data_IF_000580285671
#
_entry.id   IF_000580285671
#
_cell.length_a   1.000
_cell.length_b   1.000
_cell.length_c   1.000
_cell.angle_alpha   90.00
_cell.angle_beta   90.00
_cell.angle_gamma   90.00
#
_symmetry.space_group_name_H-M   'P 1'
#
loop_
_entity.id
_entity.type
_entity.pdbx_description
1 polymer ?
#
# COMPACT_ATOMS: atom_id res chain seq x y z
N UNK A 1 -5.85 -27.71 14.84
CA UNK A 1 -6.52 -27.04 13.42
C UNK A 1 -5.70 -25.50 13.08
N UNK A 2 -5.35 -25.96 12.09
CA UNK A 2 -4.61 -24.60 11.41
C UNK A 2 -5.96 -23.83 9.94
N UNK A 3 -6.36 -23.38 10.19
CA UNK A 3 -7.14 -22.87 8.71
C UNK A 3 -5.92 -22.33 7.39
N UNK A 4 -5.87 -22.71 6.77
CA UNK A 4 -4.75 -22.48 5.74
C UNK A 4 -5.39 -21.14 5.25
N UNK A 5 -5.80 -20.43 5.11
CA UNK A 5 -6.14 -18.97 4.22
C UNK A 5 -5.67 -19.30 2.90
N UNK A 6 -5.90 -20.23 2.29
CA UNK A 6 -5.96 -20.00 0.73
C UNK A 6 -6.36 -18.93 0.44
N UNK A 7 -6.46 -17.77 -0.39
CA UNK A 7 -6.87 -16.57 -1.12
C UNK A 7 -6.51 -16.82 -2.42
N UNK A 8 -7.11 -17.44 -3.25
CA UNK A 8 -6.78 -17.27 -4.68
C UNK A 8 -8.27 -16.58 -5.13
N UNK A 9 -8.28 -15.25 -5.67
CA UNK A 9 -8.54 -14.46 -6.38
C UNK A 9 -8.00 -13.56 -7.16
N UNK A 10 -8.54 -13.39 -8.45
CA UNK A 10 -7.97 -12.77 -9.31
C UNK A 10 -7.31 -11.34 -9.03
N UNK A 11 -5.45 -11.46 -9.44
CA UNK A 11 -4.95 -10.33 -8.68
C UNK A 11 -5.47 -8.70 -9.14
N UNK A 12 -6.38 -8.27 -10.11
CA UNK A 12 -7.04 -6.82 -9.97
C UNK A 12 -8.07 -7.42 -9.02
N UNK A 13 -8.93 -8.01 -8.48
CA UNK A 13 -9.80 -7.96 -7.08
C UNK A 13 -9.41 -7.88 -6.06
N UNK A 14 -8.30 -8.35 -5.58
CA UNK A 14 -7.31 -8.24 -4.28
C UNK A 14 -6.58 -6.90 -4.23
N UNK A 15 -6.39 -6.15 -5.52
CA UNK A 15 -5.96 -4.48 -5.33
C UNK A 15 -6.75 -3.63 -5.09
N UNK A 16 -8.27 -4.22 -6.04
CA UNK A 16 -9.05 -2.79 -5.66
C UNK A 16 -9.55 -3.06 -3.96
N UNK A 17 -9.58 -3.93 -3.53
CA UNK A 17 -10.41 -4.89 -2.40
C UNK A 17 -9.26 -4.11 -1.50
N UNK A 18 -7.89 -4.31 -1.71
CA UNK A 18 -6.83 -3.94 -0.49
C UNK A 18 -6.33 -2.57 -0.77
N UNK A 19 -7.09 -1.81 -2.09
CA UNK A 19 -6.96 0.05 -1.82
C UNK A 19 -8.49 0.57 -1.04
N UNK A 20 -9.03 -0.23 -1.36
CA UNK A 20 -10.63 0.03 -0.40
C UNK A 20 -10.32 -0.12 0.98
N UNK A 21 -9.92 -0.90 1.62
CA UNK A 21 -9.44 -0.93 2.96
C UNK A 21 -8.08 0.07 3.29
N UNK A 22 -7.25 0.52 2.58
CA UNK A 22 -6.42 0.99 2.98
C UNK A 22 -6.86 3.03 2.73
N UNK A 23 -8.06 3.01 1.77
CA UNK A 23 -8.11 4.03 2.14
C UNK A 23 -9.42 4.51 3.26
N UNK A 24 -10.15 3.61 3.57
CA UNK A 24 -11.07 3.37 5.07
C UNK A 24 -10.05 3.38 6.35
N UNK A 25 -8.95 2.70 6.27
CA UNK A 25 -8.36 2.46 7.38
C UNK A 25 -7.63 4.30 7.36
N UNK A 26 -7.58 5.12 6.33
CA UNK A 26 -6.72 6.25 6.52
C UNK A 26 -7.97 7.39 7.25
N UNK A 27 -8.68 6.95 6.51
CA UNK A 27 -10.14 7.63 6.63
C UNK A 27 -10.81 7.83 8.29
N UNK A 28 -10.36 6.52 8.88
CA UNK A 28 -10.88 6.16 10.19
C UNK A 28 -9.73 6.73 11.02
N UNK A 29 -8.68 7.04 10.80
CA UNK A 29 -7.81 7.37 11.21
C UNK A 29 -7.84 9.55 10.93
N UNK A 30 -8.55 9.87 10.25
CA UNK A 30 -8.91 11.48 10.39
C UNK A 30 -7.81 11.26 9.62
N UNK A 31 -7.19 10.92 8.39
CA UNK A 31 -6.61 11.37 7.03
C UNK A 31 -6.81 11.11 5.93
N UNK A 32 -6.52 12.17 4.96
CA UNK A 32 -6.80 12.23 3.47
C UNK A 32 -5.88 12.15 2.72
N UNK A 33 -5.13 10.79 2.52
CA UNK A 33 -4.01 11.24 1.46
C UNK A 33 -4.62 11.51 0.28
N UNK A 34 -3.35 12.32 -0.56
CA UNK A 34 -3.25 12.43 -1.98
C UNK A 34 -3.39 11.49 -3.28
N UNK A 35 -4.55 11.87 -4.78
CA UNK A 35 -3.77 10.79 -5.20
C UNK A 35 -2.36 10.48 -5.31
N UNK A 36 -1.22 10.69 -5.53
CA UNK A 36 0.10 10.56 -4.94
C UNK A 36 -0.04 9.42 -4.78
N UNK A 37 -0.30 9.67 -3.42
CA UNK A 37 -0.45 8.79 -2.24
C UNK A 37 -0.78 7.47 -2.21
N UNK A 38 -1.69 7.09 -2.75
CA UNK A 38 -2.97 5.96 -2.98
C UNK A 38 -2.46 5.53 -4.18
N UNK A 39 -1.58 6.42 -5.79
CA UNK A 39 -0.87 5.54 -6.11
C UNK A 39 0.42 5.22 -5.85
N UNK A 40 1.00 5.05 -5.12
CA UNK A 40 1.85 4.61 -4.48
C UNK A 40 1.43 3.41 -3.93
N UNK A 41 0.76 3.27 -3.00
CA UNK A 41 -0.14 2.18 -2.14
C UNK A 41 -0.73 1.30 -3.14
N UNK A 42 -0.89 1.56 -4.27
CA UNK A 42 -1.83 1.02 -5.57
C UNK A 42 -0.73 0.21 -6.25
N UNK A 43 0.64 0.35 -6.40
CA UNK A 43 1.72 0.04 -6.80
C UNK A 43 2.28 -0.99 -6.29
N UNK A 44 2.45 -0.63 -4.87
CA UNK A 44 2.71 -2.01 -4.21
C UNK A 44 1.71 -2.94 -4.05
N UNK A 45 0.55 -2.93 -3.60
CA UNK A 45 -0.08 -4.25 -3.91
C UNK A 45 -0.33 -4.44 -5.11
N UNK A 46 -0.32 -4.04 -6.80
CA UNK A 46 0.05 -4.44 -7.95
C UNK A 46 1.50 -5.35 -8.09
N UNK A 47 2.50 -5.40 -6.69
CA UNK A 47 3.62 -5.95 -6.84
C UNK A 47 4.20 -5.66 -8.43
N UNK A 48 4.36 -4.03 -8.44
CA UNK A 48 4.70 -3.30 -9.46
C UNK A 48 5.79 -2.04 -8.67
N UNK A 49 5.65 -2.23 -7.35
CA UNK A 49 7.15 -1.78 -6.88
C UNK A 49 6.76 -2.25 -5.53
N UNK A 50 7.95 -2.69 -5.05
CA UNK A 50 8.15 -2.64 -3.58
C UNK A 50 8.04 -1.49 -2.35
N UNK A 51 7.49 -1.82 -1.16
CA UNK A 51 7.89 -1.62 -0.09
C UNK A 51 9.25 -0.65 0.08
N UNK A 52 10.59 -1.08 -0.31
CA UNK A 52 11.65 -0.29 0.16
C UNK A 52 11.52 0.68 -1.04
N UNK A 53 11.23 0.33 -2.71
CA UNK A 53 11.28 1.35 -3.28
C UNK A 53 9.91 2.78 -3.00
N UNK A 54 8.85 2.29 -2.12
CA UNK A 54 7.98 3.23 -1.66
C UNK A 54 8.14 4.12 -0.94
N UNK A 55 9.51 3.36 0.49
CA UNK A 55 9.83 4.27 1.49
C UNK A 55 10.74 4.76 0.73
N UNK A 56 11.25 4.75 -0.22
CA UNK A 56 12.45 5.66 -0.82
C UNK A 56 12.06 6.93 -1.56
N UNK A 57 11.02 6.40 -2.40
CA UNK A 57 10.10 7.96 -2.72
C UNK A 57 9.60 8.57 -2.41
N UNK A 58 8.78 8.24 -0.79
CA UNK A 58 8.47 9.10 0.06
C UNK A 58 9.58 9.99 0.95
N UNK A 59 10.89 9.68 0.61
CA UNK A 59 11.96 9.95 1.54
C UNK A 59 13.11 11.17 0.71
N UNK A 60 12.84 10.82 -0.70
CA UNK A 60 13.27 11.55 -1.47
C UNK A 60 12.31 12.96 -1.94
N UNK A 61 10.77 12.76 -1.63
CA UNK A 61 9.75 13.69 -1.53
C UNK A 61 9.98 14.64 -0.48
N UNK A 62 10.24 14.62 0.52
CA UNK A 62 10.07 14.85 1.78
C UNK A 62 11.32 15.52 2.99
N UNK A 63 12.49 14.55 2.02
CA UNK A 63 14.02 14.95 2.29
C UNK A 63 14.73 14.27 3.78
N UNK A 64 14.43 13.10 4.14
CA UNK A 64 14.03 12.59 5.19
C UNK A 64 14.90 10.92 4.96
N UNK A 65 15.47 10.44 5.82
CA UNK A 65 16.77 9.27 5.51
C UNK A 65 15.68 8.05 5.60
N UNK A 66 15.99 7.26 5.24
CA UNK A 66 15.22 6.03 5.11
C UNK A 66 15.87 5.51 5.66
N UNK A 67 15.36 4.71 6.93
CA UNK A 67 16.20 3.50 7.74
C UNK A 67 15.70 1.96 7.57
N UNK A 68 16.75 1.31 6.55
CA UNK A 68 16.79 0.04 6.27
C UNK A 68 16.04 -0.70 7.44
N UNK A 69 15.48 -1.60 7.58
CA UNK A 69 15.10 -2.77 8.49
C UNK A 69 15.76 -4.01 8.55
#
# INVERSE_FOLDING_TARGET
>A
MSTKITQRSAPTADVEQGMALVEKAQQLAGHFPDAEALGRARRVLEGTMTEDEARAEVAAKYGFSVRQR
#
